data_IF_354507750193
#
_entry.id   IF_354507750193
#
_cell.length_a   1.000
_cell.length_b   1.000
_cell.length_c   1.000
_cell.angle_alpha   90.00
_cell.angle_beta   90.00
_cell.angle_gamma   90.00
#
_symmetry.space_group_name_H-M   'P 1'
#
loop_
_entity.id
_entity.type
_entity.pdbx_description
1 polymer ?
#
# COMPACT_ATOMS: atom_id res chain seq x y z
N UNK A 1 20.27 3.77 -27.89
CA UNK A 1 20.80 3.47 -28.82
C UNK A 1 22.43 2.80 -28.69
N UNK A 2 22.95 1.37 -28.64
CA UNK A 2 24.39 0.98 -28.58
C UNK A 2 24.83 0.48 -29.60
N UNK A 3 26.17 0.37 -29.41
CA UNK A 3 26.93 0.08 -30.60
C UNK A 3 27.23 -1.42 -30.77
N UNK A 4 27.09 -2.18 -31.12
CA UNK A 4 27.21 -3.53 -31.36
C UNK A 4 27.92 -4.39 -32.28
N UNK A 5 28.97 -5.10 -31.79
CA UNK A 5 30.38 -5.03 -32.76
C UNK A 5 30.50 -7.14 -32.45
N UNK A 6 30.34 -7.85 -33.74
CA UNK A 6 31.06 -9.07 -33.70
C UNK A 6 31.95 -9.35 -32.97
N UNK A 7 32.82 -10.18 -32.08
CA UNK A 7 34.36 -10.39 -31.68
C UNK A 7 34.78 -10.85 -33.19
N UNK A 8 35.97 -10.22 -33.23
CA UNK A 8 36.47 -10.62 -34.61
C UNK A 8 36.25 -10.05 -36.07
N UNK A 9 34.91 -9.22 -35.76
CA UNK A 9 34.44 -8.48 -36.97
C UNK A 9 35.03 -6.67 -36.79
N UNK A 10 35.23 -6.19 -38.08
CA UNK A 10 35.43 -4.64 -38.33
C UNK A 10 33.84 -3.98 -38.12
N UNK A 11 32.91 -4.39 -38.43
CA UNK A 11 31.55 -3.68 -38.72
C UNK A 11 30.63 -3.91 -37.25
N UNK A 12 30.34 -2.36 -37.39
CA UNK A 12 29.22 -2.39 -36.07
C UNK A 12 28.29 -1.60 -36.44
N UNK A 13 27.01 -2.25 -35.72
CA UNK A 13 25.88 -2.21 -35.95
C UNK A 13 24.48 -1.11 -34.70
N UNK A 14 23.97 -0.63 -34.65
CA UNK A 14 23.50 0.41 -33.74
C UNK A 14 22.03 -0.31 -33.48
N UNK A 15 22.03 -0.33 -32.21
CA UNK A 15 20.90 -1.45 -31.70
C UNK A 15 20.44 -1.06 -30.37
N UNK A 16 19.29 -1.70 -30.25
CA UNK A 16 18.44 -1.34 -29.03
C UNK A 16 19.08 -2.78 -27.66
N UNK A 17 19.40 -2.74 -26.72
CA UNK A 17 19.89 -3.87 -26.79
C UNK A 17 19.03 -4.12 -25.05
N UNK A 18 18.55 -5.03 -24.62
CA UNK A 18 18.35 -5.51 -23.68
C UNK A 18 18.37 -7.24 -23.41
N UNK A 19 18.78 -7.31 -21.46
CA UNK A 19 18.31 -8.79 -21.46
C UNK A 19 16.74 -9.15 -21.27
N UNK A 20 16.38 -10.29 -21.80
CA UNK A 20 15.47 -10.83 -21.74
C UNK A 20 15.09 -12.31 -20.03
N UNK A 21 16.35 -12.69 -20.57
CA UNK A 21 16.71 -13.79 -19.34
C UNK A 21 17.88 -13.90 -18.62
N UNK A 22 18.21 -14.90 -17.88
CA UNK A 22 19.53 -14.76 -17.07
C UNK A 22 20.47 -15.27 -18.72
N UNK A 23 19.85 -16.38 -19.79
CA UNK A 23 20.49 -16.68 -20.46
C UNK A 23 20.20 -16.15 -21.75
N UNK A 24 19.23 -15.08 -21.94
CA UNK A 24 18.95 -14.53 -23.42
C UNK A 24 19.23 -13.20 -23.55
N UNK A 25 20.01 -12.43 -24.35
CA UNK A 25 19.47 -10.98 -24.59
C UNK A 25 19.16 -11.07 -26.12
N UNK A 26 18.31 -9.86 -26.07
CA UNK A 26 17.68 -9.13 -27.28
C UNK A 26 18.64 -7.88 -28.03
N UNK A 27 18.70 -7.97 -29.28
CA UNK A 27 19.25 -6.59 -29.81
C UNK A 27 18.28 -6.43 -30.82
N UNK A 28 17.76 -5.30 -30.69
CA UNK A 28 16.65 -4.59 -32.02
C UNK A 28 17.52 -3.88 -32.88
N UNK A 29 17.50 -3.47 -34.20
CA UNK A 29 18.38 -2.89 -34.97
C UNK A 29 18.60 -4.04 -36.30
N UNK A 30 18.72 -3.34 -37.38
CA UNK A 30 19.51 -4.14 -38.55
C UNK A 30 20.59 -5.07 -38.39
N UNK A 31 20.89 -6.19 -37.96
CA UNK A 31 21.91 -6.63 -37.81
C UNK A 31 21.99 -8.39 -38.25
N UNK A 32 23.06 -8.93 -39.02
CA UNK A 32 22.81 -10.61 -39.63
C UNK A 32 23.17 -11.01 -38.35
N UNK A 33 22.60 -12.42 -38.19
CA UNK A 33 23.15 -13.45 -37.11
C UNK A 33 24.84 -13.84 -37.33
N UNK A 34 25.30 -13.65 -36.42
CA UNK A 34 26.68 -14.62 -36.39
C UNK A 34 27.30 -15.26 -35.05
N UNK A 35 27.44 -16.71 -35.59
CA UNK A 35 27.96 -17.62 -34.41
C UNK A 35 28.94 -17.01 -33.72
N UNK A 36 29.21 -16.39 -33.00
CA UNK A 36 29.84 -15.28 -32.16
C UNK A 36 29.56 -14.62 -31.27
N UNK A 37 30.45 -14.54 -29.83
CA UNK A 37 29.98 -13.77 -29.01
C UNK A 37 30.07 -11.79 -29.66
N UNK A 38 29.76 -11.09 -28.92
CA UNK A 38 30.14 -9.92 -29.63
C UNK A 38 30.14 -8.70 -28.21
N UNK A 39 30.85 -7.43 -28.19
CA UNK A 39 30.98 -6.72 -27.83
C UNK A 39 29.95 -5.00 -28.05
N UNK A 40 29.29 -4.64 -26.99
CA UNK A 40 28.82 -3.34 -26.53
C UNK A 40 29.44 -2.25 -26.15
N UNK A 41 29.12 -1.30 -27.19
CA UNK A 41 29.43 -0.10 -26.56
C UNK A 41 28.61 0.98 -26.76
N UNK A 42 29.11 2.21 -25.95
CA UNK A 42 27.94 3.68 -25.90
C UNK A 42 28.73 4.39 -27.49
N UNK A 43 28.36 4.97 -28.20
CA UNK A 43 28.58 5.74 -29.56
C UNK A 43 29.91 6.72 -28.67
N UNK A 44 29.40 7.09 -28.10
CA UNK A 44 30.60 8.33 -27.52
C UNK A 44 31.29 8.48 -26.46
N UNK A 45 31.51 6.75 -25.99
CA UNK A 45 32.41 6.26 -24.71
C UNK A 45 32.99 5.29 -25.20
N UNK A 46 34.25 5.14 -25.28
CA UNK A 46 35.43 3.55 -25.49
C UNK A 46 34.82 3.03 -23.92
N UNK A 47 34.33 2.55 -23.68
CA UNK A 47 33.69 1.36 -22.46
C UNK A 47 32.87 -0.05 -23.35
N UNK A 48 33.79 -0.87 -23.51
CA UNK A 48 32.92 -1.73 -24.11
C UNK A 48 32.47 -2.68 -23.13
N UNK A 49 31.12 -3.56 -23.27
CA UNK A 49 30.76 -4.56 -22.55
C UNK A 49 30.88 -5.90 -23.20
N UNK A 50 31.45 -6.83 -23.16
CA UNK A 50 31.67 -8.01 -23.53
C UNK A 50 30.33 -8.90 -23.03
N UNK A 51 29.91 -9.51 -24.34
CA UNK A 51 29.15 -10.74 -24.50
C UNK A 51 29.89 -11.92 -25.25
N UNK A 52 30.70 -12.69 -24.86
CA UNK A 52 31.74 -13.44 -25.95
C UNK A 52 30.62 -14.95 -25.50
N UNK A 53 29.48 -15.03 -24.66
CA UNK A 53 28.76 -16.38 -24.39
C UNK A 53 28.17 -16.54 -25.33
N UNK A 54 27.17 -15.17 -25.80
CA UNK A 54 25.54 -15.34 -26.66
C UNK A 54 26.53 -15.72 -27.90
N UNK A 55 26.27 -16.62 -28.43
CA UNK A 55 26.83 -17.27 -29.91
C UNK A 55 25.31 -18.06 -30.70
N UNK A 56 24.42 -18.06 -30.03
CA UNK A 56 23.62 -18.95 -30.54
C UNK A 56 22.31 -18.48 -30.79
N UNK A 57 21.78 -18.55 -32.05
CA UNK A 57 20.78 -17.60 -31.81
C UNK A 57 19.24 -18.24 -31.98
N UNK A 58 18.83 -17.37 -30.40
CA UNK A 58 17.61 -18.18 -29.59
C UNK A 58 16.55 -17.85 -30.98
N UNK A 59 16.09 -16.84 -31.34
CA UNK A 59 15.04 -16.64 -32.45
C UNK A 59 15.76 -15.32 -33.07
N UNK A 60 14.80 -15.08 -34.26
CA UNK A 60 14.47 -13.91 -34.69
C UNK A 60 13.45 -13.75 -34.43
N UNK A 61 13.30 -11.96 -34.44
CA UNK A 61 12.23 -11.05 -34.13
C UNK A 61 12.01 -9.83 -35.17
N UNK A 62 10.77 -9.65 -35.19
CA UNK A 62 10.64 -8.13 -35.93
C UNK A 62 11.44 -6.99 -35.46
N UNK A 63 12.12 -6.71 -36.29
CA UNK A 63 13.43 -5.47 -36.11
C UNK A 63 14.34 -5.64 -35.37
N UNK A 64 15.27 -7.32 -34.83
CA UNK A 64 16.33 -7.76 -34.62
C UNK A 64 16.10 -9.62 -34.01
N UNK A 65 17.81 -9.64 -33.60
CA UNK A 65 17.48 -10.88 -32.91
C UNK A 65 17.20 -11.32 -31.39
N UNK A 66 17.87 -12.13 -31.18
CA UNK A 66 17.91 -12.82 -29.33
C UNK A 66 19.03 -13.41 -29.60
N UNK A 67 20.02 -13.85 -28.48
CA UNK A 67 20.88 -14.26 -28.38
C UNK A 67 20.99 -15.25 -27.57
N UNK A 68 21.44 -16.56 -26.85
CA UNK A 68 21.75 -17.37 -26.00
C UNK A 68 22.59 -17.70 -25.63
N UNK A 69 23.57 -17.70 -24.76
CA UNK A 69 24.51 -18.32 -23.98
C UNK A 69 25.26 -19.59 -23.85
N UNK A 70 23.51 -20.68 -23.42
CA UNK A 70 23.37 -22.07 -22.75
C UNK A 70 22.98 -22.48 -24.45
N UNK A 71 23.17 -22.55 -25.41
CA UNK A 71 22.88 -22.93 -26.28
C UNK A 71 21.55 -23.54 -26.58
N UNK A 72 20.61 -22.40 -25.78
CA UNK A 72 18.98 -22.97 -25.92
C UNK A 72 18.71 -21.67 -27.49
N UNK A 73 17.61 -22.62 -27.74
CA UNK A 73 16.99 -22.28 -28.84
C UNK A 73 15.34 -22.05 -28.58
N UNK A 74 14.82 -21.21 -29.48
CA UNK A 74 13.38 -20.47 -29.00
C UNK A 74 12.32 -21.95 -29.59
N UNK A 75 11.42 -22.12 -28.69
CA UNK A 75 10.69 -23.27 -29.12
C UNK A 75 9.11 -22.76 -28.62
N UNK A 76 8.26 -22.31 -29.72
CA UNK A 76 7.08 -21.60 -29.56
C UNK A 76 6.05 -22.88 -29.25
N UNK A 77 5.63 -22.27 -27.65
CA UNK A 77 5.23 -22.84 -26.89
C UNK A 77 3.96 -23.12 -27.78
N UNK A 78 2.82 -23.92 -28.19
CA UNK A 78 1.53 -23.75 -28.91
C UNK A 78 1.00 -23.10 -27.22
N UNK A 79 0.51 -21.76 -27.75
CA UNK A 79 -0.20 -21.00 -26.60
C UNK A 79 -1.43 -21.89 -25.95
N UNK A 80 -1.44 -21.68 -24.84
CA UNK A 80 -2.48 -23.02 -24.01
C UNK A 80 -3.51 -22.42 -24.42
N UNK A 81 -4.26 -23.63 -25.49
CA UNK A 81 -5.53 -23.41 -25.49
C UNK A 81 -6.53 -22.67 -24.17
N UNK A 82 -6.81 -21.87 -25.23
CA UNK A 82 -7.62 -20.69 -24.52
C UNK A 82 -8.34 -21.25 -23.36
N UNK A 83 -8.38 -21.33 -22.10
CA UNK A 83 -9.08 -21.78 -20.79
C UNK A 83 -10.64 -21.12 -21.55
N UNK A 84 -11.36 -22.18 -21.18
CA UNK A 84 -12.98 -21.81 -21.60
C UNK A 84 -13.24 -20.65 -20.95
N UNK A 85 -14.05 -19.69 -21.69
CA UNK A 85 -14.35 -18.84 -20.69
C UNK A 85 -14.80 -18.80 -19.46
N UNK A 86 -14.00 -18.89 -18.73
CA UNK A 86 -14.58 -18.68 -17.33
C UNK A 86 -15.52 -17.92 -16.86
N UNK A 87 -17.04 -18.31 -17.00
CA UNK A 87 -17.27 -17.40 -16.25
C UNK A 87 -17.64 -16.29 -15.10
N UNK A 88 -17.65 -14.86 -15.89
CA UNK A 88 -17.46 -13.95 -14.47
C UNK A 88 -17.16 -14.65 -13.07
N UNK A 89 -16.57 -14.55 -12.14
CA UNK A 89 -16.61 -14.36 -10.77
C UNK A 89 -18.14 -13.71 -9.94
N UNK A 90 -19.20 -14.62 -9.43
CA UNK A 90 -19.73 -13.90 -8.64
C UNK A 90 -19.68 -13.78 -7.24
N UNK A 91 -19.17 -12.98 -6.73
CA UNK A 91 -19.05 -13.33 -4.89
C UNK A 91 -20.52 -13.93 -4.51
N UNK A 92 -20.11 -14.42 -3.12
CA UNK A 92 -20.97 -14.68 -2.70
C UNK A 92 -21.36 -13.78 -1.64
N UNK A 93 -22.83 -13.33 -0.83
CA UNK A 93 -23.06 -12.66 -0.17
C UNK A 93 -22.05 -12.80 1.43
N UNK A 94 -21.36 -14.06 1.59
CA UNK A 94 -20.61 -14.07 2.82
C UNK A 94 -19.49 -13.23 2.05
N UNK A 95 -19.06 -13.73 0.82
CA UNK A 95 -17.46 -13.09 0.79
C UNK A 95 -17.92 -11.44 0.60
N UNK A 96 -18.89 -10.51 0.21
CA UNK A 96 -19.16 -9.30 -0.22
C UNK A 96 -19.18 -8.81 1.62
N UNK A 97 -20.13 -9.65 2.43
CA UNK A 97 -19.75 -9.24 3.90
C UNK A 97 -18.45 -8.97 4.27
N UNK A 98 -17.29 -10.09 4.14
CA UNK A 98 -16.23 -9.96 4.62
C UNK A 98 -15.50 -8.61 4.20
N UNK A 99 -15.47 -8.66 2.79
CA UNK A 99 -14.79 -7.35 2.09
C UNK A 99 -15.31 -5.84 2.81
N UNK A 100 -16.98 -6.22 2.43
CA UNK A 100 -17.05 -4.99 3.75
C UNK A 100 -17.05 -4.68 5.10
N UNK A 101 -16.77 -5.79 5.88
CA UNK A 101 -16.01 -5.51 7.44
C UNK A 101 -14.78 -4.85 7.02
N UNK A 102 -14.09 -5.83 6.15
CA UNK A 102 -12.70 -5.17 5.86
C UNK A 102 -12.43 -3.59 5.59
N UNK A 103 -13.37 -3.61 4.61
CA UNK A 103 -13.25 -2.06 4.20
C UNK A 103 -13.74 -0.62 5.46
N UNK A 104 -15.06 -0.81 6.38
CA UNK A 104 -15.25 -0.81 7.50
C UNK A 104 -14.40 -0.32 8.44
N UNK A 105 -13.31 -1.55 8.88
CA UNK A 105 -11.91 -1.90 9.31
C UNK A 105 -10.96 -0.39 8.82
N UNK A 106 -11.00 -0.77 7.53
CA UNK A 106 -9.74 0.57 7.15
C UNK A 106 -10.63 1.90 7.21
N UNK A 107 -11.85 2.17 6.78
CA UNK A 107 -12.06 3.59 7.83
C UNK A 107 -12.48 3.86 8.83
N UNK A 108 -12.17 3.23 9.83
CA UNK A 108 -11.58 3.23 11.25
C UNK A 108 -10.25 3.57 11.80
N UNK A 109 -9.34 2.82 10.98
CA UNK A 109 -8.50 2.95 10.89
C UNK A 109 -7.65 4.85 10.34
N UNK A 110 -8.29 4.89 9.34
CA UNK A 110 -8.31 6.37 8.71
C UNK A 110 -8.89 7.14 9.20
N UNK A 111 -9.91 6.89 10.38
CA UNK A 111 -10.55 8.04 11.29
C UNK A 111 -9.86 7.92 12.77
N UNK A 112 -9.22 7.14 13.01
CA UNK A 112 -8.23 7.12 14.24
C UNK A 112 -6.82 8.10 13.64
N UNK A 113 -6.01 7.44 12.54
CA UNK A 113 -4.56 8.31 11.79
C UNK A 113 -5.49 10.14 11.70
N UNK A 114 -6.92 10.11 11.42
CA UNK A 114 -6.89 11.66 11.15
C UNK A 114 -7.21 12.12 12.93
N UNK A 115 -7.16 11.91 13.46
CA UNK A 115 -6.85 12.19 14.65
C UNK A 115 -8.37 13.27 15.40
N UNK A 116 -7.95 13.73 16.45
CA UNK A 116 -8.72 14.55 17.56
C UNK A 116 -8.49 15.95 18.07
N UNK A 117 -9.18 17.10 17.93
CA UNK A 117 -9.28 18.46 18.51
C UNK A 117 -9.55 18.19 19.52
N UNK A 118 -8.71 18.90 20.73
CA UNK A 118 -8.45 18.85 21.93
C UNK A 118 -8.57 20.61 22.20
N UNK A 119 -9.63 21.16 23.26
CA UNK A 119 -9.39 22.40 23.88
C UNK A 119 -8.50 22.40 25.14
N UNK A 120 -7.61 22.94 25.03
CA UNK A 120 -6.25 23.04 26.54
C UNK A 120 -6.85 23.89 27.09
N UNK A 121 -6.90 24.42 28.44
CA UNK A 121 -7.12 24.68 29.47
C UNK A 121 -6.76 25.65 29.70
N UNK A 122 -5.77 27.15 28.20
CA UNK A 122 -5.62 28.18 28.35
C UNK A 122 -7.20 28.55 27.03
N UNK A 123 -8.05 27.53 26.62
CA UNK A 123 -8.75 27.59 25.62
C UNK A 123 -8.20 27.32 24.12
N UNK A 124 -7.29 27.28 23.94
CA UNK A 124 -6.73 26.81 22.28
C UNK A 124 -6.84 25.70 22.57
N UNK A 125 -7.15 24.56 20.77
CA UNK A 125 -7.39 24.13 20.05
C UNK A 125 -6.32 23.08 19.37
N UNK A 126 -5.92 22.37 19.66
CA UNK A 126 -4.74 21.76 19.04
C UNK A 126 -5.31 20.37 18.74
N UNK A 127 -4.18 19.91 17.43
CA UNK A 127 -4.69 18.38 17.25
C UNK A 127 -3.95 17.21 16.95
N UNK A 128 -4.78 16.41 17.74
CA UNK A 128 -3.43 15.40 17.88
C UNK A 128 -3.85 14.00 16.57
N UNK A 129 -3.14 13.44 16.06
CA UNK A 129 -3.01 12.20 15.39
C UNK A 129 -3.08 11.03 16.71
N UNK A 130 -3.79 9.90 16.20
CA UNK A 130 -4.18 8.42 16.94
C UNK A 130 -3.81 7.59 16.06
N UNK A 131 -2.67 7.74 15.58
CA UNK A 131 -2.14 6.54 14.70
C UNK A 131 -1.90 5.03 16.05
N UNK A 132 -1.36 3.62 16.03
CA UNK A 132 -1.43 3.13 16.71
C UNK A 132 -0.32 3.45 17.62
N UNK A 133 0.64 4.25 16.54
CA UNK A 133 1.75 4.14 17.72
C UNK A 133 1.72 5.43 18.81
N UNK A 134 0.98 6.24 18.41
CA UNK A 134 0.41 7.56 19.00
C UNK A 134 -0.43 6.82 20.26
N UNK A 135 -1.17 6.38 19.96
CA UNK A 135 -2.56 5.44 21.02
C UNK A 135 -1.18 4.80 22.29
N UNK A 136 -0.26 4.21 21.64
CA UNK A 136 0.74 2.99 22.52
C UNK A 136 1.24 4.07 23.54
N UNK A 137 1.83 5.10 22.96
CA UNK A 137 2.90 6.26 23.88
C UNK A 137 2.08 7.07 24.51
N UNK A 138 0.79 7.75 24.24
CA UNK A 138 -0.37 8.49 25.38
C UNK A 138 -1.01 7.20 26.64
N UNK A 139 -0.76 6.14 25.97
CA UNK A 139 -1.65 5.63 27.14
C UNK A 139 -0.07 5.51 28.27
N UNK A 140 1.19 5.15 27.48
CA UNK A 140 2.45 5.23 28.18
C UNK A 140 2.35 6.30 29.44
N UNK A 141 2.07 7.53 28.82
CA UNK A 141 1.96 8.79 29.86
C UNK A 141 1.06 8.91 30.67
N UNK A 142 -0.07 8.02 30.89
CA UNK A 142 -0.66 8.14 32.27
C UNK A 142 -0.14 7.94 33.32
N UNK A 143 1.08 7.25 33.54
CA UNK A 143 1.72 6.98 34.48
C UNK A 143 2.32 8.60 35.25
N UNK A 144 3.00 9.31 34.06
CA UNK A 144 3.45 10.59 34.83
C UNK A 144 2.28 11.43 35.18
N UNK A 145 1.05 11.29 33.88
CA UNK A 145 -0.19 12.36 34.61
C UNK A 145 -0.54 11.71 36.25
N UNK A 146 -0.45 9.99 36.76
CA UNK A 146 -1.24 9.86 37.49
C UNK A 146 0.22 9.76 39.07
N UNK A 147 1.17 10.15 38.29
CA UNK A 147 2.34 10.79 39.31
C UNK A 147 2.16 12.47 39.65
N UNK A 148 1.51 12.89 38.82
CA UNK A 148 1.64 14.83 39.41
C UNK A 148 2.52 15.57 38.54
N UNK A 149 3.14 14.71 37.04
CA UNK A 149 3.72 15.80 36.08
C UNK A 149 3.40 16.72 35.71
N UNK A 150 3.93 18.22 35.92
CA UNK A 150 3.49 19.35 35.59
C UNK A 150 4.28 19.69 33.95
N UNK A 151 5.49 18.77 33.73
CA UNK A 151 5.51 18.88 32.53
C UNK A 151 6.15 17.71 31.75
N UNK A 152 4.60 17.47 30.66
CA UNK A 152 4.89 15.65 29.97
C UNK A 152 4.79 16.67 28.62
N UNK A 153 6.25 15.57 27.87
CA UNK A 153 6.48 16.28 26.55
C UNK A 153 5.87 15.26 25.83
N UNK A 154 5.31 16.17 24.96
CA UNK A 154 4.15 15.41 23.36
C UNK A 154 4.22 16.40 22.66
N UNK A 155 3.73 16.02 21.25
CA UNK A 155 3.53 16.92 19.86
C UNK A 155 1.99 17.10 19.43
N UNK A 156 2.01 17.87 18.50
CA UNK A 156 0.41 17.91 17.79
C UNK A 156 0.82 17.01 16.40
N UNK A 157 -0.56 17.00 16.01
CA UNK A 157 -0.52 16.39 14.41
C UNK A 157 0.65 17.41 13.15
N UNK A 158 0.95 18.60 14.00
CA UNK A 158 1.71 19.37 12.89
C UNK A 158 3.25 19.01 12.54
N UNK A 159 3.83 18.21 11.99
CA UNK A 159 5.02 18.06 11.54
C UNK A 159 6.48 18.50 11.99
N UNK A 160 5.73 20.33 11.69
CA UNK A 160 6.45 21.15 11.39
C UNK A 160 6.98 21.72 12.69
N UNK A 161 5.95 21.25 13.75
CA UNK A 161 6.48 22.08 15.40
C UNK A 161 7.11 21.01 16.29
N UNK A 162 8.01 21.36 17.07
CA UNK A 162 8.70 20.83 18.10
C UNK A 162 7.80 19.97 18.72
N UNK A 163 8.32 19.09 19.47
CA UNK A 163 7.50 17.97 20.63
C UNK A 163 7.75 19.87 22.01
N UNK A 164 6.29 19.84 22.76
CA UNK A 164 6.87 20.46 23.51
C UNK A 164 6.23 20.13 25.14
N UNK A 165 6.40 20.89 26.04
CA UNK A 165 5.59 20.47 27.26
C UNK A 165 4.48 20.80 27.58
N UNK A 166 3.48 19.71 28.08
CA UNK A 166 1.95 19.88 28.24
C UNK A 166 1.81 20.17 30.16
N UNK A 167 1.38 21.08 30.51
CA UNK A 167 0.71 20.34 32.08
C UNK A 167 0.09 19.09 32.51
N UNK A 168 -0.09 18.59 33.79
CA UNK A 168 -0.82 17.46 34.05
C UNK A 168 -2.45 17.52 33.53
N UNK A 169 -2.85 18.91 33.63
CA UNK A 169 -4.16 18.87 33.08
C UNK A 169 -4.54 18.84 31.70
N UNK A 170 -3.95 19.37 30.74
CA UNK A 170 -3.70 19.31 29.73
C UNK A 170 -3.09 17.90 29.43
N UNK A 171 -2.48 17.23 30.10
CA UNK A 171 -1.72 15.60 29.16
C UNK A 171 -3.10 14.96 29.36
N UNK A 172 -3.96 15.38 30.67
CA UNK A 172 -4.98 14.35 30.91
C UNK A 172 -6.37 14.36 29.95
N UNK A 173 -6.65 15.74 29.06
CA UNK A 173 -7.19 16.37 28.51
C UNK A 173 -7.44 15.49 26.88
N UNK A 174 -5.74 15.52 26.97
CA UNK A 174 -5.38 14.90 25.25
C UNK A 174 -5.36 13.31 25.68
N UNK A 175 -5.46 12.94 26.61
CA UNK A 175 -5.39 11.10 26.57
C UNK A 175 -6.98 10.69 27.16
N UNK A 176 -7.40 11.63 27.74
CA UNK A 176 -9.10 11.65 27.65
C UNK A 176 -9.73 11.46 26.58
N UNK A 177 -9.40 12.76 25.42
CA UNK A 177 -10.35 12.99 24.45
C UNK A 177 -9.61 11.68 23.29
N UNK A 178 -8.24 10.94 23.39
CA UNK A 178 -7.69 10.15 22.69
C UNK A 178 -8.23 8.82 22.84
N UNK A 179 -8.54 8.56 24.68
CA UNK A 179 -9.42 7.59 24.90
C UNK A 179 -11.05 7.44 24.80
N UNK A 180 -11.72 8.08 24.81
CA UNK A 180 -13.61 8.66 24.11
C UNK A 180 -13.52 8.24 22.65
N UNK A 181 -12.08 9.10 21.82
CA UNK A 181 -12.63 8.79 20.54
C UNK A 181 -12.07 7.39 19.52
N UNK A 182 -11.15 6.95 20.40
CA UNK A 182 -11.00 5.34 20.00
C UNK A 182 -11.92 4.32 20.19
N UNK A 183 -12.42 4.43 22.10
CA UNK A 183 -13.50 3.79 22.20
C UNK A 183 -14.70 3.70 21.56
N UNK A 184 -15.15 4.75 21.03
CA UNK A 184 -16.02 5.37 19.97
C UNK A 184 -16.14 4.56 18.73
N UNK A 185 -14.63 4.61 17.95
CA UNK A 185 -14.78 4.01 16.83
C UNK A 185 -14.49 2.49 16.88
N UNK A 186 -14.16 1.72 18.04
CA UNK A 186 -14.13 0.46 18.01
C UNK A 186 -15.70 -0.16 18.12
N UNK A 187 -15.83 0.14 19.31
CA UNK A 187 -17.68 0.02 19.53
C UNK A 187 -18.08 0.09 18.20
N UNK A 188 -18.32 1.39 17.55
CA UNK A 188 -19.32 1.71 16.24
C UNK A 188 -18.70 0.62 15.07
N UNK A 189 -17.56 0.44 14.94
CA UNK A 189 -17.28 -0.32 14.13
C UNK A 189 -17.86 -2.14 14.68
N UNK A 190 -17.57 -2.48 15.81
CA UNK A 190 -18.42 -3.75 16.31
C UNK A 190 -19.67 -4.10 16.23
N UNK A 191 -20.15 -2.70 16.14
CA UNK A 191 -21.79 -2.83 16.42
C UNK A 191 -22.18 -2.92 14.59
N UNK A 192 -21.38 -1.97 13.82
CA UNK A 192 -21.54 -2.02 12.22
C UNK A 192 -21.64 -3.16 11.65
N UNK A 193 -20.26 -4.27 12.12
CA UNK A 193 -19.93 -5.45 11.69
C UNK A 193 -21.40 -6.50 12.07
N UNK A 194 -22.06 -6.39 13.27
CA UNK A 194 -23.35 -7.16 13.53
C UNK A 194 -23.93 -6.15 12.71
N UNK A 195 -24.47 -5.28 12.29
CA UNK A 195 -25.16 -4.85 11.19
C UNK A 195 -25.32 -5.63 10.10
N UNK A 196 -23.70 -5.28 9.63
CA UNK A 196 -23.73 -5.91 8.20
C UNK A 196 -23.87 -7.86 8.23
N UNK A 197 -23.51 -8.13 9.09
CA UNK A 197 -23.94 -9.81 9.07
C UNK A 197 -25.63 -10.24 9.07
N UNK A 198 -26.42 -9.14 9.77
CA UNK A 198 -27.80 -9.36 9.81
C UNK A 198 -28.43 -9.34 8.21
N UNK A 199 -27.35 -8.41 7.23
CA UNK A 199 -27.63 -8.10 6.45
C UNK A 199 -28.27 -8.90 5.21
N UNK A 200 -29.69 -9.62 4.65
CA UNK A 200 -29.88 -10.94 3.59
C UNK A 200 -29.75 -10.63 2.25
N UNK A 201 -29.18 -9.44 2.04
CA UNK A 201 -28.78 -9.11 0.39
C UNK A 201 -27.67 -8.47 0.11
N UNK A 202 -26.94 -8.41 -1.06
CA UNK A 202 -26.03 -7.90 -1.32
C UNK A 202 -25.69 -6.27 -1.33
N UNK A 203 -26.92 -6.03 -2.25
CA UNK A 203 -27.08 -4.62 -2.37
C UNK A 203 -27.13 -3.50 -0.84
N UNK A 204 -27.84 -4.21 0.03
CA UNK A 204 -27.83 -3.78 1.35
C UNK A 204 -26.30 -3.53 1.83
N UNK A 205 -25.92 -4.84 1.87
CA UNK A 205 -24.26 -4.66 2.22
C UNK A 205 -23.35 -3.84 1.41
N UNK A 206 -23.69 -3.47 0.35
CA UNK A 206 -22.43 -2.84 -0.62
C UNK A 206 -22.83 -1.34 -0.47
N UNK A 207 -24.16 -0.96 0.33
CA UNK A 207 -24.74 0.35 0.45
C UNK A 207 -23.86 1.10 1.88
N UNK A 208 -23.58 0.07 2.98
CA UNK A 208 -22.87 0.42 4.17
C UNK A 208 -22.05 1.34 4.02
N UNK A 209 -21.45 2.49 4.54
CA UNK A 209 -21.01 3.47 4.60
C UNK A 209 -21.13 3.39 5.95
N UNK A 210 -19.44 4.02 6.02
CA UNK A 210 -18.90 4.40 7.89
C UNK A 210 -18.83 5.63 8.15
N UNK A 211 -19.61 5.72 9.23
CA UNK A 211 -20.59 6.70 9.63
C UNK A 211 -22.05 6.65 9.80
N UNK A 212 -22.80 5.44 9.70
CA UNK A 212 -23.54 5.78 9.04
C UNK A 212 -24.59 5.39 10.54
N UNK A 213 -26.03 5.95 10.25
CA UNK A 213 -26.40 5.73 11.56
C UNK A 213 -26.77 4.54 11.29
N UNK A 214 -26.55 3.23 13.00
CA UNK A 214 -26.33 1.93 12.88
C UNK A 214 -27.72 1.86 13.39
N UNK A 215 -28.96 0.98 12.77
CA UNK A 215 -30.34 1.11 13.26
C UNK A 215 -29.96 0.88 15.09
N UNK A 216 -31.19 0.88 15.74
CA UNK A 216 -31.05 0.49 17.24
C UNK A 216 -31.16 -0.60 17.53
N UNK A 217 -31.67 -1.76 16.69
CA UNK A 217 -31.54 -3.16 17.39
C UNK A 217 -29.92 -3.41 16.83
N UNK A 218 -29.35 -2.84 16.01
CA UNK A 218 -28.08 -3.79 16.43
C UNK A 218 -26.84 -2.63 17.16
N UNK A 219 -27.23 -1.46 17.78
CA UNK A 219 -26.30 -0.91 18.66
C UNK A 219 -26.62 -1.42 20.29
N UNK A 220 -25.21 -1.61 20.59
CA UNK A 220 -24.85 -1.68 22.04
C UNK A 220 -25.37 -0.27 23.05
N UNK A 221 -25.48 -1.52 24.63
CA UNK A 221 -25.93 -0.57 24.94
C UNK A 221 -24.99 0.93 25.26
N UNK A 222 -23.37 0.63 25.31
CA UNK A 222 -22.36 1.20 25.28
C UNK A 222 -22.70 2.68 23.95
N UNK A 223 -22.64 2.04 22.73
CA UNK A 223 -23.28 3.37 21.60
C UNK A 223 -24.39 3.75 21.85
N UNK A 224 -25.39 3.52 22.37
CA UNK A 224 -26.35 4.59 22.18
C UNK A 224 -26.03 5.18 23.66
N UNK A 225 -25.61 4.72 24.78
CA UNK A 225 -24.71 5.86 25.44
C UNK A 225 -24.01 6.77 25.18
N UNK A 226 -23.22 6.26 23.94
CA UNK A 226 -22.09 7.50 23.26
C UNK A 226 -23.12 8.15 22.44
N UNK A 227 -24.34 8.04 21.67
CA UNK A 227 -24.81 9.07 21.16
C UNK A 227 -25.71 9.57 21.55
N UNK A 228 -26.32 9.34 22.89
CA UNK A 228 -26.75 10.18 23.93
C UNK A 228 -25.81 11.76 24.80
N UNK A 229 -25.00 10.80 24.99
CA UNK A 229 -23.56 12.48 25.43
C UNK A 229 -23.44 13.24 24.37
N UNK A 230 -23.35 12.65 22.92
CA UNK A 230 -23.21 13.54 22.02
C UNK A 230 -24.19 14.95 21.49
N UNK A 231 -25.57 14.57 21.67
CA UNK A 231 -26.47 15.60 21.55
C UNK A 231 -26.86 16.48 22.87
N UNK A 232 -26.01 15.68 23.73
CA UNK A 232 -26.21 16.88 25.10
C UNK A 232 -25.22 18.16 24.99
N UNK A 233 -24.06 17.39 24.72
CA UNK A 233 -22.78 18.64 24.47
C UNK A 233 -22.37 19.86 23.22
#
# INVERSE_FOLDING_TARGET
MLNLKYIGSKTTYEVEFSRISPHVVQALGELPFKDKGFNLSRPEKNDPWDYPGFTTLYREIEGGLQFSDDGSTYVEHEKPETLPDQEPYIPTLEEIKVTKKQEMENMKLAAMEAGVNVTLSDGSIEHFTLADREQKLLMALQVNVAAGDEKIPWHTSDETEHCKYYSNADMKRIITAAGEYGTFHETYTRDLWICIDSMESKEAVEAVTYGMIIPEEYRSEVLQDMYAAQQEG
#
